data_IF_734346889725
#
_entry.id   IF_734346889725
#
_cell.length_a   1.000
_cell.length_b   1.000
_cell.length_c   1.000
_cell.angle_alpha   90.00
_cell.angle_beta   90.00
_cell.angle_gamma   90.00
#
_symmetry.space_group_name_H-M   'P 1'
#
loop_
_entity.id
_entity.type
_entity.pdbx_description
1 polymer ?
2 non-polymer ?
3 water ?
#
# COMPACT_ATOMS: atom_id res chain seq x y z
N UNK A 11 42.96 -25.84 74.72
CA UNK A 11 42.87 -25.09 73.47
C UNK A 11 42.00 -25.84 72.46
N UNK A 12 41.29 -26.87 72.93
CA UNK A 12 40.54 -27.74 72.03
C UNK A 12 39.54 -26.96 71.18
N UNK A 13 39.05 -25.84 71.72
CA UNK A 13 37.95 -25.08 71.09
C UNK A 13 38.31 -24.43 69.75
N UNK A 14 39.49 -23.84 69.64
CA UNK A 14 39.90 -23.21 68.38
C UNK A 14 40.13 -24.26 67.29
N UNK A 15 40.69 -25.41 67.69
CA UNK A 15 41.06 -26.47 66.75
C UNK A 15 39.85 -27.26 66.23
N UNK A 16 38.86 -27.45 67.09
CA UNK A 16 37.64 -28.16 66.72
C UNK A 16 36.70 -27.26 65.91
N UNK A 17 36.49 -26.02 66.37
CA UNK A 17 35.61 -25.07 65.68
C UNK A 17 36.16 -24.69 64.33
N UNK A 18 37.48 -24.60 64.23
CA UNK A 18 38.14 -24.30 62.97
C UNK A 18 37.75 -25.37 61.95
N UNK A 19 37.78 -26.63 62.38
CA UNK A 19 37.44 -27.77 61.53
C UNK A 19 36.00 -27.71 61.03
N UNK A 21 34.10 -25.07 60.39
CA UNK A 21 34.04 -24.06 59.33
C UNK A 21 34.52 -24.56 57.96
N UNK A 22 35.40 -25.56 57.94
CA UNK A 22 35.86 -26.15 56.69
C UNK A 22 34.81 -27.05 56.06
N UNK A 23 34.10 -27.82 56.88
CA UNK A 23 32.97 -28.58 56.39
C UNK A 23 31.84 -27.64 56.02
N UNK A 24 31.53 -26.74 56.93
CA UNK A 24 30.55 -25.68 56.68
C UNK A 24 30.70 -25.15 55.25
N UNK A 25 31.92 -24.77 54.89
CA UNK A 25 32.21 -24.28 53.56
C UNK A 25 32.03 -25.37 52.52
N UNK A 26 32.56 -26.55 52.80
CA UNK A 26 32.51 -27.68 51.87
C UNK A 26 31.09 -28.15 51.59
N UNK A 27 30.18 -27.86 52.50
CA UNK A 27 28.79 -28.22 52.30
C UNK A 27 28.17 -27.15 51.42
N UNK A 28 28.76 -25.96 51.48
CA UNK A 28 28.39 -24.86 50.60
C UNK A 28 28.93 -25.06 49.18
N UNK A 29 30.20 -25.41 49.05
CA UNK A 29 30.78 -25.67 47.74
C UNK A 29 30.08 -26.84 47.07
N UNK A 30 29.68 -27.82 47.87
CA UNK A 30 29.05 -29.02 47.35
C UNK A 30 27.67 -28.72 46.76
N UNK A 31 26.84 -28.03 47.52
CA UNK A 31 25.48 -27.73 47.09
C UNK A 31 25.53 -26.62 46.06
N UNK A 32 26.53 -25.75 46.17
CA UNK A 32 26.72 -24.65 45.22
C UNK A 32 27.03 -25.20 43.84
N UNK A 33 27.88 -26.22 43.81
CA UNK A 33 28.25 -26.87 42.56
C UNK A 33 27.07 -27.59 41.96
N UNK A 34 26.30 -28.27 42.80
CA UNK A 34 25.17 -29.03 42.33
C UNK A 34 24.20 -28.17 41.51
N UNK A 35 24.05 -26.90 41.88
CA UNK A 35 23.10 -26.05 41.18
C UNK A 35 23.65 -25.77 39.80
N UNK A 36 24.96 -25.52 39.71
CA UNK A 36 25.60 -25.24 38.43
C UNK A 36 25.42 -26.40 37.48
N UNK A 38 22.59 -28.40 37.33
CA UNK A 38 21.25 -28.25 36.75
C UNK A 38 21.33 -27.19 35.66
N UNK A 39 22.10 -26.16 35.97
CA UNK A 39 22.27 -25.01 35.11
C UNK A 39 22.82 -25.39 33.73
N UNK A 40 23.84 -26.24 33.69
CA UNK A 40 24.55 -26.53 32.45
C UNK A 40 23.64 -26.89 31.27
N UNK A 41 22.87 -27.98 31.36
CA UNK A 41 22.08 -28.39 30.18
C UNK A 41 21.22 -27.28 29.60
N UNK A 42 20.70 -26.42 30.48
CA UNK A 42 19.83 -25.33 30.08
C UNK A 42 20.62 -24.18 29.46
N UNK A 43 21.83 -24.00 29.94
CA UNK A 43 22.74 -22.97 29.44
C UNK A 43 23.32 -23.45 28.11
N UNK A 44 23.22 -24.75 27.87
CA UNK A 44 23.66 -25.33 26.61
C UNK A 44 22.63 -24.92 25.55
N UNK A 45 21.40 -25.37 25.74
CA UNK A 45 20.30 -25.01 24.83
C UNK A 45 20.24 -23.50 24.64
N UNK A 46 20.55 -22.75 25.69
CA UNK A 46 20.53 -21.29 25.61
C UNK A 46 21.58 -20.82 24.64
N UNK A 47 22.76 -21.41 24.70
CA UNK A 47 23.86 -20.98 23.83
C UNK A 47 23.56 -21.29 22.37
N UNK A 48 22.91 -22.42 22.11
CA UNK A 48 22.52 -22.78 20.76
C UNK A 48 21.60 -21.69 20.18
N UNK A 49 20.49 -21.43 20.85
CA UNK A 49 19.53 -20.43 20.40
C UNK A 49 20.14 -19.05 20.19
N UNK A 50 21.15 -18.69 20.99
CA UNK A 50 21.77 -17.37 20.89
C UNK A 50 22.66 -17.29 19.65
N UNK A 51 23.44 -18.34 19.42
CA UNK A 51 24.27 -18.36 18.22
C UNK A 51 23.36 -18.27 17.01
N UNK A 52 22.28 -19.04 17.06
CA UNK A 52 21.38 -19.19 15.92
C UNK A 52 20.71 -17.88 15.57
N UNK A 53 20.10 -17.26 16.57
CA UNK A 53 19.41 -16.00 16.35
C UNK A 53 20.38 -14.89 15.97
N UNK A 54 21.59 -14.92 16.54
CA UNK A 54 22.59 -13.90 16.24
C UNK A 54 23.18 -14.16 14.86
N UNK A 55 22.94 -15.37 14.36
CA UNK A 55 23.42 -15.78 13.05
C UNK A 55 22.45 -15.28 11.98
N UNK A 56 21.17 -15.18 12.33
CA UNK A 56 20.12 -14.84 11.40
C UNK A 56 20.35 -13.44 10.84
N UNK A 57 21.01 -12.59 11.60
CA UNK A 57 21.39 -11.28 11.12
C UNK A 57 22.80 -10.89 11.53
N UNK A 58 23.53 -10.29 10.60
CA UNK A 58 24.93 -9.99 10.81
C UNK A 58 25.09 -8.96 11.92
N UNK A 59 25.28 -9.45 13.14
CA UNK A 59 25.42 -8.57 14.30
C UNK A 59 26.09 -9.38 15.39
N UNK A 60 26.52 -8.73 16.44
CA UNK A 60 27.19 -9.42 17.53
C UNK A 60 26.50 -8.99 18.82
N UNK A 61 26.04 -9.99 19.57
CA UNK A 61 25.43 -9.79 20.89
C UNK A 61 26.42 -10.16 21.99
N UNK A 62 27.10 -9.16 22.51
CA UNK A 62 28.00 -9.36 23.62
C UNK A 62 27.18 -9.29 24.89
N UNK A 63 26.08 -8.55 24.84
CA UNK A 63 25.32 -8.25 26.03
C UNK A 63 23.82 -8.49 25.84
N UNK A 64 23.07 -8.54 26.94
CA UNK A 64 21.62 -8.67 26.85
C UNK A 64 21.04 -7.33 26.39
N UNK A 65 21.74 -6.24 26.68
CA UNK A 65 21.29 -4.94 26.24
C UNK A 65 21.40 -4.84 24.73
N UNK A 66 22.39 -5.49 24.13
CA UNK A 66 22.49 -5.52 22.67
C UNK A 66 21.22 -6.12 22.10
N UNK A 67 20.76 -7.21 22.70
CA UNK A 67 19.55 -7.88 22.26
C UNK A 67 18.35 -6.94 22.29
N UNK A 68 18.24 -6.14 23.36
CA UNK A 68 17.11 -5.22 23.49
C UNK A 68 17.26 -4.06 22.49
N UNK A 69 18.49 -3.68 22.17
CA UNK A 69 18.71 -2.59 21.22
C UNK A 69 18.37 -3.04 19.79
N UNK A 70 18.92 -4.17 19.36
CA UNK A 70 18.63 -4.67 18.02
C UNK A 70 17.12 -4.83 17.83
N UNK A 71 16.42 -5.07 18.94
CA UNK A 71 15.00 -5.33 18.87
C UNK A 71 14.17 -4.05 18.83
N UNK A 72 14.65 -2.98 19.44
CA UNK A 72 13.94 -1.73 19.32
C UNK A 72 13.87 -1.41 17.83
N UNK A 73 15.02 -1.54 17.16
CA UNK A 73 15.13 -1.25 15.73
C UNK A 73 14.32 -2.19 14.89
N UNK A 74 14.29 -3.45 15.29
CA UNK A 74 13.53 -4.44 14.55
C UNK A 74 12.06 -4.08 14.53
N UNK A 75 11.58 -3.48 15.61
CA UNK A 75 10.16 -3.22 15.76
C UNK A 75 9.73 -1.98 15.01
N UNK A 76 10.62 -1.00 14.90
CA UNK A 76 10.32 0.15 14.06
C UNK A 76 10.31 -0.30 12.58
N UNK A 77 11.37 -0.95 12.11
CA UNK A 77 11.37 -1.52 10.77
C UNK A 77 10.02 -2.16 10.50
N UNK A 78 9.47 -2.86 11.48
CA UNK A 78 8.23 -3.58 11.28
C UNK A 78 7.00 -2.66 11.18
N UNK A 79 6.77 -1.84 12.19
CA UNK A 79 5.55 -1.03 12.20
C UNK A 79 5.52 -0.12 11.00
N UNK A 80 6.66 0.48 10.66
CA UNK A 80 6.76 1.40 9.53
C UNK A 80 6.42 0.70 8.22
N UNK A 81 7.00 -0.48 8.03
CA UNK A 81 6.72 -1.32 6.87
C UNK A 81 5.25 -1.71 6.78
N UNK A 82 4.58 -1.82 7.92
CA UNK A 82 3.19 -2.25 7.92
C UNK A 82 2.23 -1.12 7.57
N UNK A 83 2.61 0.11 7.93
CA UNK A 83 1.80 1.26 7.57
C UNK A 83 1.99 1.60 6.10
N UNK A 84 3.21 1.44 5.59
CA UNK A 84 3.46 1.69 4.18
C UNK A 84 2.80 0.64 3.31
N UNK A 85 2.97 -0.63 3.64
CA UNK A 85 2.35 -1.68 2.84
C UNK A 85 0.83 -1.52 2.88
N UNK A 86 0.32 -1.07 4.02
CA UNK A 86 -1.13 -0.89 4.17
C UNK A 86 -1.61 0.34 3.41
N UNK A 87 -0.78 1.37 3.44
CA UNK A 87 -1.09 2.66 2.83
C UNK A 87 -1.04 2.52 1.32
N UNK A 88 -0.01 1.83 0.84
CA UNK A 88 0.19 1.53 -0.57
C UNK A 88 -1.00 0.75 -1.12
N UNK A 89 -1.29 -0.40 -0.53
CA UNK A 89 -2.40 -1.22 -0.96
C UNK A 89 -3.72 -0.48 -0.91
N UNK A 90 -3.82 0.49 0.00
CA UNK A 90 -5.00 1.35 0.08
C UNK A 90 -5.10 2.19 -1.18
N UNK A 91 -3.99 2.83 -1.54
CA UNK A 91 -3.88 3.61 -2.75
C UNK A 91 -4.03 2.72 -4.00
N UNK A 92 -3.52 1.50 -3.93
CA UNK A 92 -3.62 0.59 -5.06
C UNK A 92 -5.08 0.33 -5.32
N UNK A 93 -5.82 -0.06 -4.29
CA UNK A 93 -7.23 -0.38 -4.43
C UNK A 93 -8.07 0.83 -4.82
N UNK A 94 -7.55 2.02 -4.55
CA UNK A 94 -8.27 3.26 -4.87
C UNK A 94 -8.15 3.55 -6.36
N UNK A 95 -7.26 2.79 -7.00
CA UNK A 95 -6.99 2.91 -8.41
C UNK A 95 -7.67 1.79 -9.16
N UNK A 96 -7.49 0.55 -8.70
CA UNK A 96 -8.27 -0.58 -9.22
C UNK A 96 -9.71 -0.13 -9.40
N UNK A 97 -10.17 0.67 -8.45
CA UNK A 97 -11.53 1.16 -8.47
C UNK A 97 -11.67 2.26 -9.52
N UNK A 98 -10.95 3.36 -9.32
CA UNK A 98 -10.95 4.49 -10.26
C UNK A 98 -11.07 3.98 -11.68
N UNK A 99 -10.03 3.29 -12.13
CA UNK A 99 -9.98 2.72 -13.46
C UNK A 99 -11.27 2.00 -13.84
N UNK A 100 -11.71 1.06 -13.02
CA UNK A 100 -12.94 0.33 -13.28
C UNK A 100 -14.02 1.27 -13.77
N UNK A 101 -14.20 2.38 -13.06
CA UNK A 101 -15.25 3.37 -13.36
C UNK A 101 -15.14 4.01 -14.74
N UNK A 102 -13.96 4.57 -15.04
CA UNK A 102 -13.75 5.28 -16.29
C UNK A 102 -13.83 4.36 -17.49
N UNK A 103 -13.91 3.06 -17.23
CA UNK A 103 -13.76 2.09 -18.29
C UNK A 103 -15.10 1.67 -18.87
N UNK A 104 -16.09 1.40 -18.03
CA UNK A 104 -17.35 0.91 -18.55
C UNK A 104 -17.98 1.89 -19.53
N UNK A 105 -18.08 1.50 -20.80
CA UNK A 105 -18.47 2.48 -21.83
C UNK A 105 -19.93 2.53 -22.28
N UNK A 106 -20.53 3.71 -22.18
CA UNK A 106 -21.81 3.97 -22.81
C UNK A 106 -21.65 5.17 -23.72
N UNK A 107 -21.94 5.00 -25.01
CA UNK A 107 -22.38 3.72 -25.54
C UNK A 107 -23.81 3.53 -26.01
N UNK A 108 -23.99 3.50 -27.32
CA UNK A 108 -22.91 3.80 -28.27
C UNK A 108 -23.31 4.94 -29.19
N UNK A 109 -22.44 5.94 -29.34
CA UNK A 109 -22.71 7.01 -30.25
C UNK A 109 -22.84 6.45 -31.65
N UNK A 110 -23.65 7.12 -32.46
CA UNK A 110 -23.91 6.68 -33.82
C UNK A 110 -22.68 6.81 -34.70
N UNK A 111 -22.43 5.76 -35.49
CA UNK A 111 -21.32 5.74 -36.44
C UNK A 111 -21.60 6.66 -37.61
N UNK A 112 -22.84 6.64 -38.10
CA UNK A 112 -23.24 7.50 -39.20
C UNK A 112 -22.74 8.94 -38.99
N UNK A 113 -22.85 9.45 -37.77
CA UNK A 113 -22.45 10.82 -37.48
C UNK A 113 -21.02 11.05 -37.93
N UNK A 114 -20.14 10.14 -37.55
CA UNK A 114 -18.74 10.26 -37.92
C UNK A 114 -18.64 10.46 -39.42
N UNK A 115 -19.44 9.67 -40.15
CA UNK A 115 -19.45 9.66 -41.62
C UNK A 115 -19.91 11.00 -42.20
N UNK A 116 -20.94 11.60 -41.59
CA UNK A 116 -21.48 12.85 -42.10
C UNK A 116 -20.55 14.03 -41.81
N UNK A 117 -19.88 13.99 -40.66
CA UNK A 117 -18.97 15.07 -40.29
C UNK A 117 -17.79 15.08 -41.24
N UNK A 118 -17.43 13.89 -41.72
CA UNK A 118 -16.39 13.74 -42.72
C UNK A 118 -16.89 14.24 -44.07
N UNK A 119 -18.17 14.01 -44.34
CA UNK A 119 -18.81 14.42 -45.58
C UNK A 119 -18.72 15.93 -45.76
N UNK A 120 -19.28 16.69 -44.82
CA UNK A 120 -19.11 18.13 -44.81
C UNK A 120 -17.81 18.42 -44.12
N UNK A 121 -16.94 19.16 -44.77
CA UNK A 121 -15.71 19.60 -44.13
C UNK A 121 -16.06 20.13 -42.75
N UNK A 122 -15.50 19.53 -41.72
CA UNK A 122 -15.82 19.97 -40.38
C UNK A 122 -15.74 18.88 -39.33
N UNK A 123 -15.81 19.31 -38.08
CA UNK A 123 -15.46 18.49 -36.94
C UNK A 123 -16.69 18.14 -36.12
N UNK A 124 -16.65 17.01 -35.41
CA UNK A 124 -17.71 16.60 -34.51
C UNK A 124 -17.58 17.38 -33.20
N UNK A 125 -18.61 17.37 -32.36
CA UNK A 125 -18.54 18.11 -31.11
C UNK A 125 -18.05 17.19 -30.02
N UNK A 126 -18.31 15.89 -30.19
CA UNK A 126 -17.80 14.87 -29.29
C UNK A 126 -16.29 14.95 -29.27
N UNK A 127 -15.73 15.46 -30.37
CA UNK A 127 -14.29 15.60 -30.51
C UNK A 127 -13.81 17.00 -30.12
N UNK A 128 -14.63 18.03 -30.38
CA UNK A 128 -14.23 19.38 -29.99
C UNK A 128 -14.07 19.44 -28.49
N UNK A 129 -15.01 18.84 -27.77
CA UNK A 129 -15.02 18.84 -26.32
C UNK A 129 -14.48 17.53 -25.76
N UNK A 130 -13.91 16.69 -26.60
CA UNK A 130 -13.26 15.47 -26.13
C UNK A 130 -12.17 15.84 -25.13
N UNK A 131 -11.84 17.12 -25.10
CA UNK A 131 -10.69 17.61 -24.36
C UNK A 131 -11.02 17.92 -22.89
N UNK A 132 -12.30 18.13 -22.58
CA UNK A 132 -12.72 18.68 -21.26
C UNK A 132 -12.38 17.82 -20.06
N UNK A 133 -12.44 18.45 -18.89
CA UNK A 133 -12.00 17.86 -17.63
C UNK A 133 -13.01 16.85 -17.11
N UNK A 134 -12.58 16.02 -16.17
CA UNK A 134 -13.37 14.88 -15.71
C UNK A 134 -14.52 15.31 -14.83
N UNK A 135 -14.32 16.42 -14.13
CA UNK A 135 -15.28 16.91 -13.16
C UNK A 135 -16.34 17.70 -13.92
N UNK A 136 -15.95 18.21 -15.08
CA UNK A 136 -16.82 19.06 -15.88
C UNK A 136 -17.52 18.26 -16.97
N UNK A 137 -16.86 17.24 -17.47
CA UNK A 137 -17.37 16.46 -18.59
C UNK A 137 -18.83 15.98 -18.40
N UNK A 138 -19.16 15.42 -17.23
CA UNK A 138 -20.50 14.85 -17.04
C UNK A 138 -21.57 15.92 -17.09
N UNK A 139 -21.26 17.07 -16.52
CA UNK A 139 -22.19 18.18 -16.47
C UNK A 139 -22.50 18.72 -17.86
N UNK A 140 -21.46 19.05 -18.63
CA UNK A 140 -21.64 19.55 -19.99
C UNK A 140 -22.32 18.57 -20.94
N UNK A 141 -22.23 17.29 -20.70
CA UNK A 141 -22.95 16.35 -21.53
C UNK A 141 -24.44 16.49 -21.28
N UNK A 142 -24.84 16.59 -20.01
CA UNK A 142 -26.25 16.75 -19.69
C UNK A 142 -26.75 18.08 -20.26
N UNK A 143 -25.84 19.04 -20.29
CA UNK A 143 -26.15 20.41 -20.64
C UNK A 143 -26.67 20.56 -22.08
N UNK A 144 -25.91 20.07 -23.06
CA UNK A 144 -26.24 20.27 -24.47
C UNK A 144 -27.45 19.46 -24.94
N UNK A 145 -28.07 18.75 -24.01
CA UNK A 145 -29.16 17.89 -24.37
C UNK A 145 -28.81 17.03 -25.57
N UNK A 146 -29.78 16.76 -26.42
CA UNK A 146 -29.55 15.95 -27.63
C UNK A 146 -28.57 16.62 -28.63
N UNK A 147 -28.21 17.88 -28.37
CA UNK A 147 -27.24 18.59 -29.20
C UNK A 147 -25.80 18.21 -28.94
N UNK A 148 -25.55 17.20 -28.10
CA UNK A 148 -24.18 16.83 -27.77
C UNK A 148 -23.47 16.36 -29.02
N UNK A 149 -24.16 15.52 -29.78
CA UNK A 149 -23.58 14.99 -31.00
C UNK A 149 -24.19 16.00 -31.96
N UNK A 150 -23.52 17.13 -32.11
CA UNK A 150 -23.93 18.12 -33.07
C UNK A 150 -22.70 18.00 -33.93
N UNK A 151 -22.80 18.42 -35.19
CA UNK A 151 -21.63 18.57 -36.04
C UNK A 151 -21.35 20.04 -36.21
N UNK A 152 -20.11 20.43 -35.99
CA UNK A 152 -19.72 21.83 -36.11
C UNK A 152 -19.13 22.11 -37.49
N UNK A 153 -19.77 23.03 -38.22
CA UNK A 153 -19.33 23.45 -39.55
C UNK A 153 -19.61 24.92 -39.71
N UNK A 154 -18.60 25.69 -40.14
CA UNK A 154 -18.66 27.16 -40.11
C UNK A 154 -19.52 27.83 -41.19
N UNK A 155 -19.69 27.18 -42.34
CA UNK A 155 -20.41 27.79 -43.45
C UNK A 155 -21.88 27.43 -43.45
N UNK A 156 -22.15 26.17 -43.10
CA UNK A 156 -23.51 25.62 -43.13
C UNK A 156 -24.05 25.63 -44.57
N UNK A 157 -23.14 25.71 -45.53
CA UNK A 157 -23.47 25.91 -46.93
C UNK A 157 -23.40 24.54 -47.57
N UNK A 158 -22.43 23.72 -47.18
CA UNK A 158 -22.24 22.40 -47.79
C UNK A 158 -23.47 21.56 -47.51
N UNK A 159 -23.98 21.67 -46.30
CA UNK A 159 -25.12 20.90 -45.87
C UNK A 159 -26.38 21.29 -46.61
N UNK A 160 -26.64 22.58 -46.70
CA UNK A 160 -27.83 23.06 -47.38
C UNK A 160 -27.90 22.47 -48.79
N UNK A 161 -26.76 22.32 -49.44
CA UNK A 161 -26.72 21.73 -50.78
C UNK A 161 -26.98 20.23 -50.68
N UNK A 162 -26.20 19.53 -49.85
CA UNK A 162 -26.34 18.08 -49.70
C UNK A 162 -27.49 17.72 -48.76
N UNK A 163 -28.19 18.74 -48.30
CA UNK A 163 -29.21 18.54 -47.29
C UNK A 163 -30.28 17.63 -47.87
N UNK A 164 -30.86 18.07 -48.99
CA UNK A 164 -31.87 17.30 -49.69
C UNK A 164 -31.42 15.84 -49.93
N UNK A 165 -30.18 15.66 -50.39
CA UNK A 165 -29.66 14.34 -50.73
C UNK A 165 -29.76 13.30 -49.62
N UNK A 166 -29.47 13.73 -48.39
CA UNK A 166 -29.40 12.82 -47.24
C UNK A 166 -30.72 12.12 -46.96
N UNK A 167 -30.63 10.80 -46.77
CA UNK A 167 -31.81 9.99 -46.57
C UNK A 167 -31.72 9.14 -45.32
N UNK A 168 -30.58 8.47 -45.14
CA UNK A 168 -30.50 7.47 -44.09
C UNK A 168 -30.05 8.04 -42.76
N UNK A 169 -29.56 9.27 -42.77
CA UNK A 169 -29.16 9.98 -41.56
C UNK A 169 -30.12 9.77 -40.37
N UNK A 170 -29.59 9.79 -39.16
CA UNK A 170 -30.41 9.54 -37.98
C UNK A 170 -31.51 10.59 -37.96
N UNK A 171 -32.68 10.24 -37.44
CA UNK A 171 -33.90 11.00 -37.70
C UNK A 171 -33.70 12.44 -37.24
N UNK A 172 -33.02 12.62 -36.11
CA UNK A 172 -32.66 13.96 -35.70
C UNK A 172 -31.17 14.20 -35.92
N UNK A 173 -30.86 15.18 -36.76
CA UNK A 173 -29.51 15.68 -36.91
C UNK A 173 -29.13 17.10 -36.50
N UNK A 174 -28.17 17.25 -35.59
CA UNK A 174 -27.91 18.55 -35.01
C UNK A 174 -26.66 19.21 -35.61
N UNK A 175 -26.74 20.50 -35.92
CA UNK A 175 -25.67 21.19 -36.60
C UNK A 175 -25.40 22.58 -36.05
N UNK A 176 -24.13 22.97 -36.00
CA UNK A 176 -23.74 24.22 -35.36
C UNK A 176 -22.63 24.91 -36.15
N UNK A 177 -22.76 26.21 -36.39
CA UNK A 177 -21.75 26.93 -37.17
C UNK A 177 -20.76 27.65 -36.27
N UNK A 178 -19.51 27.18 -36.31
CA UNK A 178 -18.46 27.72 -35.48
C UNK A 178 -17.11 27.30 -36.03
N UNK A 179 -16.06 27.81 -35.40
CA UNK A 179 -14.69 27.47 -35.78
C UNK A 179 -14.23 26.34 -34.87
N UNK A 180 -14.13 25.12 -35.42
CA UNK A 180 -13.68 24.01 -34.59
C UNK A 180 -12.35 24.28 -33.86
N UNK A 181 -11.42 24.99 -34.47
CA UNK A 181 -10.14 25.26 -33.81
C UNK A 181 -10.30 26.15 -32.58
N UNK A 182 -11.08 27.22 -32.69
CA UNK A 182 -11.34 28.09 -31.55
C UNK A 182 -12.85 28.27 -31.40
N UNK A 183 -13.50 27.23 -30.87
CA UNK A 183 -14.96 27.17 -30.83
C UNK A 183 -15.53 28.00 -29.69
N UNK A 184 -16.66 28.64 -29.95
CA UNK A 184 -17.26 29.53 -28.98
C UNK A 184 -18.48 28.89 -28.34
N UNK A 185 -18.37 28.64 -27.05
CA UNK A 185 -19.31 27.81 -26.32
C UNK A 185 -20.73 28.29 -26.54
N UNK A 186 -21.68 27.38 -26.44
CA UNK A 186 -23.09 27.73 -26.49
C UNK A 186 -23.48 28.45 -25.22
N UNK A 187 -24.76 28.83 -25.14
CA UNK A 187 -25.29 29.49 -23.96
C UNK A 187 -26.71 29.01 -23.68
N UNK A 188 -26.99 28.69 -22.42
CA UNK A 188 -28.30 28.13 -22.02
C UNK A 188 -28.93 28.91 -20.85
N UNK A 189 -30.26 28.83 -20.72
CA UNK A 189 -30.95 29.29 -19.51
C UNK A 189 -31.04 28.10 -18.59
N UNK A 190 -30.16 28.03 -17.60
CA UNK A 190 -30.02 26.80 -16.84
C UNK A 190 -30.03 26.93 -15.33
N UNK A 191 -30.60 25.92 -14.70
CA UNK A 191 -30.60 25.80 -13.26
C UNK A 191 -29.93 24.48 -12.91
N UNK A 192 -28.75 24.53 -12.29
CA UNK A 192 -27.99 23.32 -11.99
C UNK A 192 -28.54 22.64 -10.75
N UNK A 193 -28.69 21.34 -10.86
CA UNK A 193 -29.29 20.56 -9.82
C UNK A 193 -28.27 19.51 -9.51
N UNK A 194 -28.43 18.85 -8.36
CA UNK A 194 -27.51 17.79 -8.01
C UNK A 194 -27.65 16.64 -8.98
N UNK A 195 -26.55 16.32 -9.67
CA UNK A 195 -26.48 15.16 -10.56
C UNK A 195 -27.51 15.23 -11.68
N UNK A 196 -27.80 16.45 -12.14
CA UNK A 196 -28.80 16.71 -13.18
C UNK A 196 -28.81 18.20 -13.51
N UNK A 197 -29.47 18.58 -14.59
CA UNK A 197 -29.54 19.97 -15.01
C UNK A 197 -30.94 20.23 -15.56
N UNK A 198 -31.40 21.46 -15.44
CA UNK A 198 -32.71 21.82 -15.94
C UNK A 198 -32.62 23.03 -16.85
N UNK A 199 -32.64 22.80 -18.16
CA UNK A 199 -32.63 23.90 -19.12
C UNK A 199 -34.04 24.35 -19.48
N UNK A 200 -34.29 25.66 -19.50
CA UNK A 200 -35.44 26.19 -20.22
C UNK A 200 -35.11 26.27 -21.70
N UNK A 201 -35.60 25.31 -22.47
CA UNK A 201 -35.33 25.26 -23.89
C UNK A 201 -36.21 26.27 -24.61
N UNK A 202 -37.42 26.46 -24.12
CA UNK A 202 -38.32 27.44 -24.70
C UNK A 202 -39.39 27.88 -23.71
N UNK A 203 -40.33 28.67 -24.20
CA UNK A 203 -41.41 29.17 -23.36
C UNK A 203 -42.26 28.00 -22.93
N UNK A 204 -42.35 27.77 -21.63
CA UNK A 204 -43.25 26.74 -21.12
C UNK A 204 -42.72 25.35 -21.45
N UNK A 205 -41.47 25.27 -21.91
CA UNK A 205 -40.83 23.99 -22.21
C UNK A 205 -39.46 23.88 -21.57
N UNK A 206 -39.19 22.75 -20.93
CA UNK A 206 -37.95 22.54 -20.20
C UNK A 206 -37.43 21.13 -20.47
N UNK A 207 -36.11 20.96 -20.47
CA UNK A 207 -35.47 19.64 -20.57
C UNK A 207 -34.76 19.29 -19.25
N UNK A 208 -34.91 18.06 -18.78
CA UNK A 208 -34.13 17.56 -17.65
C UNK A 208 -33.16 16.48 -18.13
N UNK A 209 -31.85 16.75 -18.13
CA UNK A 209 -30.87 15.73 -18.48
C UNK A 209 -30.03 15.34 -17.26
N UNK A 210 -30.03 14.05 -16.91
CA UNK A 210 -29.15 13.56 -15.84
C UNK A 210 -27.68 13.63 -16.24
N UNK A 211 -26.79 13.78 -15.26
CA UNK A 211 -25.36 13.60 -15.49
C UNK A 211 -25.18 12.16 -15.89
N UNK A 212 -24.45 11.91 -16.99
CA UNK A 212 -24.25 10.50 -17.36
C UNK A 212 -23.05 9.94 -16.63
N UNK A 213 -23.00 8.64 -16.40
CA UNK A 213 -21.71 8.01 -16.15
C UNK A 213 -21.25 7.70 -17.56
N UNK A 214 -19.98 7.93 -17.84
CA UNK A 214 -19.47 7.92 -19.21
C UNK A 214 -19.98 8.98 -20.20
N UNK A 215 -19.95 10.26 -19.78
CA UNK A 215 -20.33 11.39 -20.62
C UNK A 215 -19.76 11.42 -22.03
N UNK A 216 -20.49 11.97 -22.97
CA UNK A 216 -20.00 12.06 -24.33
C UNK A 216 -18.68 12.84 -24.39
N UNK A 217 -18.68 14.01 -23.78
CA UNK A 217 -17.54 14.92 -23.82
C UNK A 217 -16.39 14.45 -22.94
N UNK A 218 -15.17 14.51 -23.46
CA UNK A 218 -14.02 14.36 -22.59
C UNK A 218 -13.46 12.96 -22.48
N UNK A 219 -13.61 12.16 -23.52
CA UNK A 219 -13.02 10.84 -23.53
C UNK A 219 -11.51 10.95 -23.66
N UNK A 220 -11.03 12.11 -24.06
CA UNK A 220 -9.61 12.29 -24.36
C UNK A 220 -8.82 12.64 -23.12
N UNK A 221 -9.42 13.46 -22.26
CA UNK A 221 -8.83 13.73 -20.97
C UNK A 221 -9.10 12.54 -20.05
N UNK A 222 -10.17 11.81 -20.33
CA UNK A 222 -10.47 10.60 -19.59
C UNK A 222 -9.56 9.41 -19.90
N UNK A 223 -9.46 9.05 -21.18
CA UNK A 223 -8.59 7.96 -21.61
C UNK A 223 -7.18 8.30 -21.13
N UNK A 224 -6.88 9.60 -21.07
CA UNK A 224 -5.55 10.06 -20.68
C UNK A 224 -5.27 9.85 -19.20
N UNK A 225 -6.26 10.15 -18.37
CA UNK A 225 -6.18 9.82 -16.95
C UNK A 225 -6.03 8.30 -16.76
N UNK A 226 -6.84 7.53 -17.49
CA UNK A 226 -6.82 6.08 -17.36
C UNK A 226 -5.44 5.46 -17.61
N UNK A 227 -4.66 6.05 -18.51
CA UNK A 227 -3.27 5.64 -18.69
C UNK A 227 -2.44 5.94 -17.45
N UNK A 228 -2.51 7.19 -16.98
CA UNK A 228 -1.78 7.62 -15.79
C UNK A 228 -2.08 6.72 -14.59
N UNK A 229 -3.28 6.13 -14.58
CA UNK A 229 -3.67 5.28 -13.47
C UNK A 229 -3.04 3.90 -13.59
N UNK A 230 -2.85 3.43 -14.82
CA UNK A 230 -2.19 2.16 -15.06
C UNK A 230 -0.71 2.23 -14.74
N UNK A 231 -0.11 3.36 -15.05
CA UNK A 231 1.29 3.60 -14.73
C UNK A 231 1.45 3.46 -13.24
N UNK A 232 0.71 4.29 -12.53
CA UNK A 232 0.78 4.34 -11.09
C UNK A 232 0.43 2.99 -10.50
N UNK A 233 -0.59 2.32 -11.03
CA UNK A 233 -0.99 1.07 -10.42
C UNK A 233 0.13 0.07 -10.45
N UNK A 234 0.86 -0.02 -11.56
CA UNK A 234 1.91 -1.02 -11.64
C UNK A 234 3.12 -0.65 -10.77
N UNK A 235 3.35 0.64 -10.58
CA UNK A 235 4.36 1.09 -9.63
C UNK A 235 3.95 0.75 -8.21
N UNK A 236 2.66 0.85 -7.91
CA UNK A 236 2.19 0.51 -6.57
C UNK A 236 2.33 -0.98 -6.34
N UNK A 237 1.86 -1.80 -7.26
CA UNK A 237 1.86 -3.23 -7.04
C UNK A 237 3.27 -3.74 -6.89
N UNK A 238 4.22 -2.96 -7.40
CA UNK A 238 5.64 -3.31 -7.35
C UNK A 238 6.20 -2.97 -5.98
N UNK A 239 5.88 -1.78 -5.49
CA UNK A 239 6.30 -1.35 -4.16
C UNK A 239 5.57 -2.17 -3.10
N UNK A 240 4.33 -2.54 -3.38
CA UNK A 240 3.55 -3.31 -2.44
C UNK A 240 4.20 -4.67 -2.28
N UNK A 241 4.65 -5.25 -3.38
CA UNK A 241 5.31 -6.53 -3.33
C UNK A 241 6.53 -6.46 -2.44
N UNK A 242 7.40 -5.49 -2.67
CA UNK A 242 8.62 -5.35 -1.87
C UNK A 242 8.29 -5.17 -0.40
N UNK A 243 7.30 -4.34 -0.10
CA UNK A 243 6.93 -4.07 1.29
C UNK A 243 6.40 -5.33 1.98
N UNK A 244 5.45 -6.00 1.35
CA UNK A 244 4.79 -7.13 1.97
C UNK A 244 5.77 -8.29 2.24
N UNK A 245 6.75 -8.47 1.36
CA UNK A 245 7.83 -9.41 1.64
C UNK A 245 8.62 -8.93 2.84
N UNK A 246 9.13 -7.71 2.73
CA UNK A 246 9.88 -7.07 3.80
C UNK A 246 9.20 -7.27 5.13
N UNK A 247 7.87 -7.18 5.16
CA UNK A 247 7.12 -7.37 6.39
C UNK A 247 7.17 -8.82 6.84
N UNK A 248 6.92 -9.75 5.94
CA UNK A 248 6.95 -11.16 6.28
C UNK A 248 8.29 -11.57 6.88
N UNK A 249 9.36 -10.98 6.35
CA UNK A 249 10.71 -11.33 6.76
C UNK A 249 10.97 -10.76 8.13
N UNK A 250 10.42 -9.57 8.36
CA UNK A 250 10.59 -8.90 9.64
C UNK A 250 9.78 -9.58 10.75
N UNK A 251 8.52 -9.90 10.48
CA UNK A 251 7.71 -10.60 11.45
C UNK A 251 8.24 -12.01 11.71
N UNK A 252 9.09 -12.49 10.83
CA UNK A 252 9.73 -13.79 11.03
C UNK A 252 10.90 -13.68 12.01
N UNK A 253 11.55 -12.52 12.03
CA UNK A 253 12.65 -12.25 12.97
C UNK A 253 12.10 -11.74 14.29
N UNK A 254 10.89 -11.22 14.24
CA UNK A 254 10.18 -10.81 15.42
C UNK A 254 9.94 -12.06 16.25
N UNK A 255 9.24 -13.02 15.65
CA UNK A 255 8.91 -14.28 16.32
C UNK A 255 10.17 -15.05 16.70
N UNK A 256 11.26 -14.80 15.98
CA UNK A 256 12.54 -15.41 16.30
C UNK A 256 12.99 -14.97 17.68
N UNK A 257 12.94 -13.67 17.91
CA UNK A 257 13.36 -13.09 19.17
C UNK A 257 12.48 -13.56 20.30
N UNK A 258 11.18 -13.64 20.08
CA UNK A 258 10.27 -14.07 21.14
C UNK A 258 10.63 -15.46 21.66
N UNK A 259 10.71 -16.48 20.81
CA UNK A 259 11.05 -17.82 21.28
C UNK A 259 12.22 -17.72 22.25
N UNK A 260 13.31 -17.12 21.76
CA UNK A 260 14.54 -16.98 22.53
C UNK A 260 14.33 -16.19 23.83
N UNK A 261 13.56 -15.12 23.74
CA UNK A 261 13.33 -14.27 24.90
C UNK A 261 12.59 -15.02 25.99
N UNK A 262 11.53 -15.71 25.60
CA UNK A 262 10.69 -16.42 26.55
C UNK A 262 11.38 -17.61 27.19
N UNK A 263 12.37 -18.18 26.52
CA UNK A 263 12.95 -19.43 26.97
C UNK A 263 14.42 -19.35 27.39
N UNK A 264 15.29 -18.78 26.57
CA UNK A 264 16.72 -18.83 26.84
C UNK A 264 17.39 -17.52 27.27
N UNK A 265 16.63 -16.45 27.39
CA UNK A 265 17.27 -15.16 27.55
C UNK A 265 17.87 -14.91 28.93
N UNK A 266 17.20 -15.38 29.97
CA UNK A 266 17.73 -15.22 31.33
C UNK A 266 19.09 -15.93 31.47
N UNK A 267 19.16 -17.16 30.96
CA UNK A 267 20.31 -18.04 31.17
C UNK A 267 21.57 -17.61 30.45
N UNK A 268 21.41 -17.15 29.22
CA UNK A 268 22.53 -16.76 28.39
C UNK A 268 23.10 -15.48 28.98
N UNK A 269 24.27 -15.09 28.50
CA UNK A 269 25.01 -13.97 29.07
C UNK A 269 25.42 -14.29 30.51
N UNK A 270 25.67 -15.57 30.78
CA UNK A 270 26.16 -15.99 32.07
C UNK A 270 27.54 -16.57 31.75
N UNK A 271 28.36 -16.77 32.78
CA UNK A 271 29.70 -17.32 32.58
C UNK A 271 29.40 -18.80 32.53
N UNK A 272 30.11 -19.53 31.68
CA UNK A 272 29.87 -20.96 31.56
C UNK A 272 29.94 -21.57 32.95
N UNK A 273 28.98 -22.46 33.27
CA UNK A 273 28.98 -23.24 34.51
C UNK A 273 30.29 -23.99 34.78
N UNK A 274 30.74 -24.76 33.79
CA UNK A 274 31.95 -25.57 33.92
C UNK A 274 33.13 -24.77 34.45
N UNK A 275 33.12 -23.47 34.21
CA UNK A 275 34.23 -22.59 34.62
C UNK A 275 34.37 -22.58 36.14
N UNK A 276 33.25 -22.39 36.81
CA UNK A 276 33.22 -22.33 38.26
C UNK A 276 33.14 -23.73 38.86
N UNK A 277 32.58 -24.68 38.11
CA UNK A 277 32.44 -26.06 38.59
C UNK A 277 33.79 -26.75 38.78
N UNK A 278 34.72 -26.47 37.88
CA UNK A 278 36.05 -27.06 37.96
C UNK A 278 36.87 -26.28 38.97
N UNK A 279 36.66 -24.96 39.01
CA UNK A 279 37.37 -24.11 39.95
C UNK A 279 37.01 -24.46 41.39
N UNK A 280 35.72 -24.56 41.66
CA UNK A 280 35.24 -24.94 42.97
C UNK A 280 35.76 -26.32 43.36
N UNK A 281 35.91 -27.20 42.37
CA UNK A 281 36.36 -28.57 42.63
C UNK A 281 37.80 -28.66 43.10
N UNK A 282 38.70 -27.88 42.49
CA UNK A 282 40.09 -27.85 42.93
C UNK A 282 40.15 -27.25 44.33
N UNK A 283 39.19 -26.35 44.62
CA UNK A 283 39.09 -25.71 45.92
C UNK A 283 38.56 -26.66 46.99
N UNK A 284 37.63 -27.54 46.62
CA UNK A 284 37.05 -28.49 47.57
C UNK A 284 38.05 -29.62 47.82
N UNK A 285 38.92 -29.84 46.84
CA UNK A 285 39.98 -30.82 46.98
C UNK A 285 41.04 -30.26 47.90
N UNK A 286 41.28 -28.97 47.79
CA UNK A 286 42.20 -28.29 48.67
C UNK A 286 41.70 -28.32 50.12
N UNK A 287 40.38 -28.16 50.28
CA UNK A 287 39.77 -28.21 51.62
C UNK A 287 39.94 -29.62 52.20
N UNK A 288 39.59 -30.61 51.39
CA UNK A 288 39.61 -31.99 51.83
C UNK A 288 41.01 -32.39 52.25
N UNK A 289 42.01 -31.82 51.58
CA UNK A 289 43.41 -32.10 51.87
C UNK A 289 43.82 -31.50 53.21
N UNK A 290 43.18 -30.39 53.57
CA UNK A 290 43.45 -29.72 54.83
C UNK A 290 42.75 -30.44 55.99
N UNK A 291 41.59 -31.03 55.71
CA UNK A 291 40.92 -31.91 56.68
C UNK A 291 41.73 -33.18 56.84
N UNK A 292 42.55 -33.47 55.82
CA UNK A 292 43.38 -34.66 55.82
C UNK A 292 44.64 -34.42 56.64
N UNK A 293 45.29 -33.29 56.38
CA UNK A 293 46.60 -33.01 56.95
C UNK A 293 46.59 -33.11 58.48
#
# INVERSE_FOLDING_TARGET
GSHXIASLSDSVSNAREERXALRQEQEQLQSRIQSLXQRAPVWLAAQNSLNQLSEQCGEEFTSSQDVTEYLQQLLEREREAIVERDEVGARKNAVDEEIERLSQPGGSEDQRLNALAERFGGVLLSEIYDDVSLEDAPYFSALYGPSRHAIVVPDLSQVTEHLEGLTDCPEDLYLIEGDPQSFDDSVFSVDELEKAVVVKIADRQWRYSRFPEVPLFGRAARESRIESLHAEREVLSERFATLSFDVQKTQRLHQAFSRFIGSHLAVAFESDPEAEIRQLNSRRVELERALSNHENDNQQQR
#
